data_IF_758668861140
#
_entry.id   IF_758668861140
#
_cell.length_a   1.000
_cell.length_b   1.000
_cell.length_c   1.000
_cell.angle_alpha   90.00
_cell.angle_beta   90.00
_cell.angle_gamma   90.00
#
_symmetry.space_group_name_H-M   'P 1'
#
loop_
_entity.id
_entity.type
_entity.pdbx_description
1 polymer ?
#
# COMPACT_ATOMS: atom_id res chain seq x y z
N UNK A 1 -5.76 -10.03 0.47
CA UNK A 1 -4.97 -10.64 1.61
C UNK A 1 -3.33 -9.73 1.65
N UNK A 2 -3.41 -9.31 3.05
CA UNK A 2 -2.28 -8.05 3.21
C UNK A 2 -2.16 -8.58 5.17
N UNK A 3 -2.70 -7.02 5.90
CA UNK A 3 -2.88 -7.44 7.07
C UNK A 3 -3.58 -8.70 7.80
N UNK A 4 -4.70 -8.58 7.51
CA UNK A 4 -6.06 -10.28 7.60
C UNK A 4 -5.91 -10.67 6.14
N UNK A 5 -6.57 -12.04 6.14
CA UNK A 5 -7.14 -12.42 4.78
C UNK A 5 -7.95 -11.84 3.92
N UNK A 6 -9.07 -11.28 4.62
CA UNK A 6 -9.82 -10.70 3.96
C UNK A 6 -9.54 -8.82 4.07
N UNK A 7 -8.37 -8.59 4.05
CA UNK A 7 -8.28 -7.04 3.60
C UNK A 7 -8.28 -6.39 2.54
N UNK A 8 -8.90 -5.30 2.23
CA UNK A 8 -9.34 -4.72 1.04
C UNK A 8 -8.88 -3.65 1.08
N UNK A 9 -8.37 -2.99 -0.50
CA UNK A 9 -8.04 -1.80 -0.66
C UNK A 9 -8.64 -1.11 -1.22
N UNK A 10 -9.75 0.00 -1.36
CA UNK A 10 -10.26 1.03 -2.32
C UNK A 10 -9.70 2.15 -2.66
N UNK A 11 -9.43 1.64 -4.35
CA UNK A 11 -8.63 2.97 -5.12
C UNK A 11 -9.98 3.28 -6.26
N UNK A 12 -9.44 5.05 -6.18
CA UNK A 12 -10.49 5.83 -6.98
C UNK A 12 -9.63 5.86 -8.03
N UNK A 13 -9.89 5.91 -9.26
CA UNK A 13 -9.21 6.16 -10.79
C UNK A 13 -8.95 7.42 -11.27
N UNK A 14 -10.35 8.43 -10.78
CA UNK A 14 -10.36 9.35 -11.08
C UNK A 14 -9.51 10.41 -10.28
N UNK A 15 -9.48 10.71 -9.22
CA UNK A 15 -8.78 11.11 -8.50
C UNK A 15 -7.35 10.28 -8.02
N UNK A 16 -6.69 8.82 -8.35
CA UNK A 16 -5.75 8.38 -8.11
C UNK A 16 -5.42 8.39 -6.69
N UNK A 17 -5.99 7.87 -6.08
CA UNK A 17 -6.47 7.83 -4.67
C UNK A 17 -6.24 6.18 -4.16
N UNK A 18 -6.15 5.74 -3.33
CA UNK A 18 -5.49 4.42 -2.85
C UNK A 18 -5.97 4.18 -1.03
N UNK A 19 -6.66 3.52 -1.17
CA UNK A 19 -7.42 3.62 0.75
C UNK A 19 -6.67 2.06 0.97
N UNK A 20 -5.47 1.44 1.73
CA UNK A 20 -4.76 0.58 1.89
C UNK A 20 -5.43 -0.45 3.31
N UNK A 21 -6.01 0.83 3.97
CA UNK A 21 -6.23 -0.22 5.41
C UNK A 21 -4.95 -0.56 6.23
N UNK A 22 -4.95 -1.67 6.80
CA UNK A 22 -3.52 -1.74 7.60
C UNK A 22 -2.08 -2.71 6.74
N UNK A 23 -2.94 -2.82 5.73
CA UNK A 23 -1.92 -3.44 5.02
C UNK A 23 -1.01 -2.66 4.40
N UNK A 24 -0.66 -1.43 4.01
CA UNK A 24 0.36 -0.58 3.96
C UNK A 24 0.51 0.44 5.82
N UNK A 25 1.29 0.44 6.22
CA UNK A 25 1.97 1.62 6.86
C UNK A 25 2.33 2.41 6.96
N UNK A 26 2.96 3.25 7.13
CA UNK A 26 4.02 4.79 6.99
C UNK A 26 4.57 4.17 8.50
N UNK A 27 6.05 3.97 8.49
CA UNK A 27 6.97 4.49 9.74
C UNK A 27 7.27 5.76 10.05
N UNK A 28 7.80 5.80 10.77
CA UNK A 28 8.92 7.37 11.30
C UNK A 28 9.52 7.81 9.95
N UNK A 29 9.26 9.32 9.62
CA UNK A 29 9.70 9.75 7.95
C UNK A 29 9.02 9.15 6.80
N UNK A 30 8.00 8.71 7.26
CA UNK A 30 6.55 8.91 6.28
C UNK A 30 7.31 7.57 4.89
N UNK A 31 7.95 6.69 4.97
CA UNK A 31 7.95 5.79 4.10
C UNK A 31 6.97 4.65 4.08
N UNK A 32 6.13 3.80 3.46
CA UNK A 32 5.28 3.34 3.13
C UNK A 32 5.83 1.94 3.19
N UNK A 33 5.35 1.13 3.87
CA UNK A 33 5.49 0.19 4.20
C UNK A 33 4.77 -1.35 4.15
N UNK A 34 4.67 -2.43 3.88
CA UNK A 34 3.85 -3.78 4.13
C UNK A 34 4.02 -4.40 5.47
N UNK A 35 3.42 -4.24 6.13
CA UNK A 35 2.94 -5.43 7.15
C UNK A 35 2.21 -6.29 7.79
N UNK A 36 2.39 -7.37 7.67
CA UNK A 36 1.19 -8.46 7.89
C UNK A 36 1.24 -10.15 7.76
N UNK A 37 0.68 -10.36 7.87
CA UNK A 37 0.39 -12.76 7.34
C UNK A 37 0.65 -12.44 6.54
N UNK A 38 0.23 -11.73 5.23
CA UNK A 38 0.40 -12.34 3.51
C UNK A 38 2.08 -13.03 3.51
N UNK A 39 2.10 -13.99 2.74
CA UNK A 39 2.68 -14.63 2.57
C UNK A 39 3.83 -13.56 1.04
N UNK A 40 5.01 -13.75 1.28
CA UNK A 40 5.89 -13.18 0.29
C UNK A 40 5.41 -13.21 -1.25
N UNK A 41 4.45 -14.57 -1.55
CA UNK A 41 4.33 -14.39 -3.23
C UNK A 41 2.59 -13.48 -2.72
N UNK A 42 2.16 -13.87 -2.09
CA UNK A 42 0.79 -12.83 -2.34
C UNK A 42 1.11 -10.91 -2.35
N UNK A 43 2.10 -10.60 -1.21
CA UNK A 43 2.91 -9.77 -1.75
C UNK A 43 3.32 -9.64 -2.92
N UNK A 44 4.17 -10.24 -3.71
CA UNK A 44 4.73 -9.86 -4.76
C UNK A 44 3.47 -9.69 -5.63
N UNK A 45 2.32 -10.63 -6.20
CA UNK A 45 1.34 -10.09 -6.79
C UNK A 45 0.50 -9.13 -6.25
N UNK A 46 0.49 -8.54 -5.04
CA UNK A 46 -0.29 -7.45 -4.77
C UNK A 46 0.66 -6.17 -5.08
N UNK A 47 2.13 -6.26 -5.19
CA UNK A 47 2.77 -5.07 -5.67
C UNK A 47 2.74 -5.42 -6.92
N UNK A 48 2.75 -6.14 -7.46
CA UNK A 48 2.58 -6.08 -9.19
C UNK A 48 1.31 -5.39 -9.79
N UNK A 49 -0.06 -5.96 -8.63
CA UNK A 49 -0.95 -5.07 -8.79
C UNK A 49 -1.26 -3.14 -8.95
N UNK A 50 -0.95 -3.33 -8.14
CA UNK A 50 -0.95 -1.49 -7.44
C UNK A 50 0.13 -1.43 -8.11
N UNK A 51 1.49 -1.65 -9.21
CA UNK A 51 2.23 -0.74 -9.88
C UNK A 51 1.77 -0.92 -11.35
N UNK A 52 0.48 -1.76 -11.61
CA UNK A 52 -0.09 -1.35 -12.81
C UNK A 52 -1.08 -0.45 -12.90
N UNK A 53 -1.01 0.17 -11.54
CA UNK A 53 -2.58 1.44 -11.03
C UNK A 53 -1.55 2.68 -10.89
N UNK A 54 -2.09 3.64 -11.82
CA UNK A 54 -2.35 5.01 -11.65
C UNK A 54 -2.04 5.51 -10.41
N UNK A 55 -1.59 5.97 -8.78
CA UNK A 55 -1.83 5.80 -7.56
C UNK A 55 -0.81 7.27 -7.45
N UNK A 56 -1.65 8.14 -6.87
CA UNK A 56 -1.08 9.44 -7.01
C UNK A 56 -0.76 9.47 -4.94
N UNK A 57 -2.08 9.21 -4.51
CA UNK A 57 -1.92 9.72 -3.06
C UNK A 57 -2.27 8.13 -2.35
N UNK A 58 -1.52 7.73 -1.27
CA UNK A 58 -2.02 6.46 -0.65
C UNK A 58 -1.93 6.89 1.10
N UNK A 59 -3.33 6.33 1.02
CA UNK A 59 -3.76 6.36 2.61
C UNK A 59 -3.58 4.98 3.77
N UNK A 60 -2.43 5.22 4.11
CA UNK A 60 -2.53 3.72 4.65
C UNK A 60 -3.24 3.76 6.59
N UNK A 61 -3.68 2.62 7.15
CA UNK A 61 -4.20 2.43 7.66
C UNK A 61 -3.73 3.28 9.20
N UNK A 62 -2.40 3.17 8.99
CA UNK A 62 -1.66 3.79 10.37
C UNK A 62 -0.72 4.80 9.73
N UNK A 63 -0.29 6.04 10.59
CA UNK A 63 0.80 6.56 10.12
C UNK A 63 0.17 7.78 9.17
N UNK A 64 1.40 8.29 8.44
CA UNK A 64 0.73 9.57 7.66
C UNK A 64 -0.04 9.44 5.94
N UNK A 65 -0.29 10.07 5.60
CA UNK A 65 -0.69 10.21 4.42
C UNK A 65 0.91 9.83 2.98
N UNK A 66 0.83 9.32 1.99
CA UNK A 66 1.88 10.10 1.07
C UNK A 66 1.28 10.21 -0.23
N UNK A 67 1.80 11.54 -0.33
CA UNK A 67 1.28 12.20 -1.88
C UNK A 67 2.55 12.02 -2.70
N UNK A 68 2.26 11.21 -3.58
CA UNK A 68 3.48 11.09 -4.66
C UNK A 68 3.34 10.38 -5.66
N UNK A 69 3.44 10.87 -6.73
CA UNK A 69 2.86 10.37 -8.38
C UNK A 69 3.39 8.76 -8.52
N UNK A 70 4.68 8.51 -7.72
CA UNK A 70 5.40 7.13 -8.17
C UNK A 70 5.49 6.26 -6.45
N UNK A 71 4.26 6.34 -5.61
CA UNK A 71 4.38 5.99 -4.12
C UNK A 71 4.70 4.60 -4.37
N UNK A 72 4.06 3.57 -5.28
CA UNK A 72 4.35 2.06 -5.19
C UNK A 72 5.63 1.61 -4.90
N UNK A 73 6.45 2.71 -5.95
CA UNK A 73 8.03 1.89 -5.67
C UNK A 73 8.98 2.64 -5.00
N UNK A 74 7.95 3.64 -3.66
CA UNK A 74 8.66 3.58 -2.77
C UNK A 74 8.21 2.64 -1.44
N UNK A 75 7.29 1.49 -1.78
CA UNK A 75 6.30 0.65 -0.75
C UNK A 75 7.94 -0.30 0.08
N UNK A 76 8.33 -0.26 0.92
CA UNK A 76 9.24 -1.67 1.93
C UNK A 76 8.65 -2.34 1.88
N UNK A 77 9.09 -3.84 1.54
CA UNK A 77 8.28 -5.23 2.37
C UNK A 77 8.87 -5.33 3.41
N UNK A 78 8.02 -5.86 4.29
CA UNK A 78 8.78 -6.19 6.10
C UNK A 78 9.48 -5.12 6.47
N UNK A 79 9.24 -4.43 7.16
CA UNK A 79 9.27 -3.75 8.74
C UNK A 79 8.82 -4.62 10.10
#
# INVERSE_FOLDING_TARGET
PGHTRDSLCLYNAFTRELLCGDMVMTLEGGAPCIRGEASSLQVQEMLQLLRSLHIHYLYPGHGRAVLAKQVVQQIQVEC
#
